data_IF_296370565685
#
_entry.id   IF_296370565685
#
_cell.length_a   1.000
_cell.length_b   1.000
_cell.length_c   1.000
_cell.angle_alpha   90.00
_cell.angle_beta   90.00
_cell.angle_gamma   90.00
#
_symmetry.space_group_name_H-M   'P 1'
#
loop_
_entity.id
_entity.type
_entity.pdbx_description
1 polymer ?
#
# COMPACT_ATOMS: atom_id res chain seq x y z
N UNK A 1 -13.89 23.47 50.82
CA UNK A 1 -12.90 21.83 50.32
C UNK A 1 -12.91 21.74 48.30
N UNK A 2 -12.15 21.40 48.14
CA UNK A 2 -11.81 21.32 46.87
C UNK A 2 -11.84 20.17 46.11
N UNK A 3 -12.25 20.02 44.93
CA UNK A 3 -11.69 18.35 43.97
C UNK A 3 -12.98 17.98 43.34
N UNK A 4 -13.72 17.64 42.40
CA UNK A 4 -12.64 17.57 40.96
C UNK A 4 -13.92 16.77 39.96
N UNK A 5 -13.37 17.41 38.81
CA UNK A 5 -14.17 16.50 37.37
C UNK A 5 -14.60 15.10 36.97
N UNK A 6 -15.65 15.19 36.23
CA UNK A 6 -15.49 14.62 34.91
C UNK A 6 -16.48 13.62 34.50
N UNK A 7 -16.95 12.76 33.60
CA UNK A 7 -16.64 13.09 32.49
C UNK A 7 -18.02 12.99 31.73
N UNK A 8 -18.11 13.63 30.11
CA UNK A 8 -19.02 12.87 29.47
C UNK A 8 -19.39 11.76 28.36
N UNK A 9 -19.92 10.64 28.87
CA UNK A 9 -20.16 9.63 28.02
C UNK A 9 -20.64 9.83 26.58
N UNK A 10 -20.07 9.90 25.05
CA UNK A 10 -21.26 9.94 24.01
C UNK A 10 -20.69 8.12 23.78
N UNK A 11 -22.27 7.70 23.66
CA UNK A 11 -22.38 6.27 23.12
C UNK A 11 -21.75 5.46 21.84
N UNK A 12 -21.52 4.41 22.19
CA UNK A 12 -20.99 3.90 20.74
C UNK A 12 -21.64 4.04 19.71
N UNK A 13 -20.94 4.46 18.69
CA UNK A 13 -21.38 4.31 17.01
C UNK A 13 -21.04 3.92 16.05
N UNK A 14 -20.66 2.58 16.19
CA UNK A 14 -19.82 2.05 15.38
C UNK A 14 -20.07 2.20 13.66
N UNK A 15 -19.95 3.17 13.17
CA UNK A 15 -19.43 4.02 11.92
C UNK A 15 -18.39 4.30 11.60
N UNK A 16 -17.11 3.67 11.50
CA UNK A 16 -15.93 4.50 11.07
C UNK A 16 -16.22 4.59 9.26
N UNK A 17 -17.02 6.07 8.90
CA UNK A 17 -17.34 5.95 7.52
C UNK A 17 -16.06 6.83 7.31
N UNK A 18 -15.17 6.01 6.64
CA UNK A 18 -13.83 5.88 6.18
C UNK A 18 -14.25 7.10 4.88
N UNK A 19 -13.82 8.53 5.69
CA UNK A 19 -14.19 9.66 4.60
C UNK A 19 -13.31 9.39 3.28
N UNK A 20 -13.87 8.95 2.59
CA UNK A 20 -13.10 8.60 0.92
C UNK A 20 -12.92 9.75 0.47
N UNK A 21 -12.10 10.14 0.51
CA UNK A 21 -10.97 10.98 -0.22
C UNK A 21 -11.19 9.85 -1.63
N UNK A 22 -11.32 10.92 -2.77
CA UNK A 22 -11.96 10.55 -3.97
C UNK A 22 -10.76 9.43 -4.45
N UNK A 23 -9.26 9.32 -4.11
CA UNK A 23 -8.22 9.01 -4.30
C UNK A 23 -7.85 7.51 -2.89
N UNK A 24 -8.61 7.48 -2.92
CA UNK A 24 -8.46 6.24 -1.53
C UNK A 24 -8.35 5.09 -2.25
N UNK A 25 -7.32 4.10 -2.01
CA UNK A 25 -7.49 2.96 -2.45
C UNK A 25 -8.70 1.52 -1.47
N UNK A 26 -9.58 1.09 -1.64
CA UNK A 26 -10.06 0.22 -1.56
C UNK A 26 -9.77 -0.83 -0.20
N UNK A 27 -10.53 -1.26 0.74
CA UNK A 27 -10.43 -2.40 1.71
C UNK A 27 -9.53 -3.37 1.10
N UNK A 28 -8.54 -3.68 1.41
CA UNK A 28 -7.43 -5.03 0.89
C UNK A 28 -8.44 -6.13 1.19
N UNK A 29 -8.00 -7.04 -0.43
CA UNK A 29 -8.55 -8.34 -0.45
C UNK A 29 -7.06 -8.78 0.13
N UNK A 30 -7.82 -10.08 1.68
CA UNK A 30 -6.96 -10.92 2.39
C UNK A 30 -6.97 -12.26 1.11
N UNK A 31 -5.63 -13.00 1.30
CA UNK A 31 -5.31 -14.26 0.38
C UNK A 31 -5.41 -15.22 1.66
N UNK A 32 -6.18 -15.39 2.08
CA UNK A 32 -6.35 -16.53 3.82
C UNK A 32 -6.24 -17.79 3.26
N UNK A 33 -5.11 -18.14 3.36
CA UNK A 33 -4.61 -19.90 3.96
C UNK A 33 -3.54 -20.34 4.47
N UNK A 34 -3.53 -20.31 5.95
CA UNK A 34 -2.46 -20.59 6.64
C UNK A 34 -1.28 -20.34 6.60
N UNK A 35 -1.09 -19.10 6.23
CA UNK A 35 1.26 -19.04 5.98
C UNK A 35 1.41 -18.19 6.84
N UNK A 36 2.38 -17.68 7.23
CA UNK A 36 3.02 -16.65 8.14
C UNK A 36 2.99 -14.92 7.79
N UNK A 37 2.36 -15.28 6.60
CA UNK A 37 3.05 -14.33 5.79
C UNK A 37 1.45 -13.61 5.01
N UNK A 38 0.84 -12.43 6.05
CA UNK A 38 -0.44 -12.15 5.27
C UNK A 38 -0.01 -11.10 3.84
N UNK A 39 -0.35 -11.34 2.77
CA UNK A 39 -0.70 -10.63 1.61
C UNK A 39 -2.00 -9.62 1.26
N UNK A 40 -1.67 -8.35 1.49
CA UNK A 40 -2.98 -7.38 1.42
C UNK A 40 -2.97 -6.84 -0.65
N UNK A 41 -3.60 -7.03 -0.91
CA UNK A 41 -3.56 -6.73 -2.42
C UNK A 41 -4.97 -5.09 -2.64
N UNK A 42 -4.37 -4.15 -3.04
CA UNK A 42 -5.27 -2.72 -3.64
C UNK A 42 -5.09 -2.87 -4.96
N UNK A 43 -6.21 -2.09 -5.94
CA UNK A 43 -6.00 -1.85 -7.11
C UNK A 43 -6.55 -0.12 -6.60
N UNK A 44 -5.49 0.85 -7.90
CA UNK A 44 -6.03 2.08 -7.93
C UNK A 44 -7.46 2.31 -8.62
N UNK A 45 -7.91 3.26 -7.90
CA UNK A 45 -9.31 3.84 -8.54
C UNK A 45 -9.14 4.24 -10.24
N UNK A 46 -10.17 4.09 -10.83
CA UNK A 46 -9.91 4.68 -12.21
C UNK A 46 -9.26 5.83 -12.32
N UNK A 47 -9.12 6.93 -11.55
CA UNK A 47 -8.79 8.56 -11.59
C UNK A 47 -7.41 8.06 -11.90
N UNK A 48 -6.67 6.93 -11.52
CA UNK A 48 -4.94 7.12 -11.63
C UNK A 48 -4.78 5.85 -12.96
N UNK A 49 -5.83 5.60 -13.63
CA UNK A 49 -5.66 5.00 -14.61
C UNK A 49 -5.85 6.26 -16.19
N UNK A 50 -5.54 5.41 -17.29
CA UNK A 50 -5.80 5.50 -18.54
C UNK A 50 -4.30 6.42 -18.92
N UNK A 51 -3.81 7.46 -19.63
CA UNK A 51 -2.76 8.49 -19.64
C UNK A 51 -1.92 9.05 -18.65
N UNK A 52 -1.27 8.48 -18.51
CA UNK A 52 -0.27 8.85 -17.04
C UNK A 52 0.99 9.47 -17.69
N UNK A 53 1.40 9.87 -19.12
CA UNK A 53 3.00 10.35 -19.64
C UNK A 53 3.26 11.52 -18.90
N UNK A 54 2.38 12.51 -18.01
CA UNK A 54 3.14 13.60 -17.55
C UNK A 54 3.44 12.97 -15.86
N UNK A 55 3.63 12.06 -15.73
CA UNK A 55 4.00 11.03 -14.60
C UNK A 55 4.82 11.00 -14.84
N UNK A 56 5.82 10.97 -15.70
CA UNK A 56 7.25 10.44 -16.09
C UNK A 56 8.24 11.51 -15.89
N UNK A 57 9.59 11.06 -14.40
CA UNK A 57 9.85 11.71 -14.07
C UNK A 57 9.33 12.28 -12.69
N UNK A 58 8.04 12.47 -12.24
CA UNK A 58 7.79 12.67 -11.19
C UNK A 58 7.19 11.63 -9.59
N UNK A 59 6.73 11.52 -9.21
CA UNK A 59 6.50 10.55 -8.16
C UNK A 59 5.39 10.30 -8.13
N UNK A 60 4.95 8.71 -7.46
CA UNK A 60 3.78 8.26 -7.19
C UNK A 60 3.76 8.26 -5.54
N UNK A 61 3.16 8.83 -5.05
CA UNK A 61 2.70 9.05 -3.32
C UNK A 61 1.71 8.36 -2.96
N UNK A 62 1.95 7.60 -1.91
CA UNK A 62 1.18 6.30 -1.13
C UNK A 62 1.42 6.86 -0.19
N UNK A 63 0.13 6.30 1.15
CA UNK A 63 -0.22 6.58 2.35
C UNK A 63 -0.71 4.97 2.78
N UNK A 64 -0.39 4.67 3.62
CA UNK A 64 -0.73 3.31 4.27
C UNK A 64 -1.08 3.68 5.69
N UNK A 65 -1.81 3.37 6.23
CA UNK A 65 -2.61 3.39 7.37
C UNK A 65 -2.83 1.76 7.70
N UNK A 66 -1.91 1.70 8.85
CA UNK A 66 -2.42 0.51 9.68
C UNK A 66 -3.14 0.75 11.23
N UNK A 67 -4.12 -0.13 11.30
CA UNK A 67 -5.07 0.09 12.63
C UNK A 67 -5.46 -1.10 13.02
N UNK A 68 -4.58 -2.38 13.35
CA UNK A 68 -4.68 -3.53 13.41
C UNK A 68 -3.79 -3.63 15.06
N UNK A 69 -4.30 -3.81 16.17
CA UNK A 69 -3.57 -3.96 17.03
C UNK A 69 -2.21 -5.41 16.85
N UNK A 70 -0.83 -5.06 17.15
CA UNK A 70 0.05 -5.76 16.65
C UNK A 70 0.72 -6.33 18.63
N UNK A 71 0.37 -7.59 18.73
CA UNK A 71 0.59 -8.47 19.84
C UNK A 71 2.10 -8.43 19.90
N UNK A 72 3.24 -7.76 19.72
CA UNK A 72 4.33 -7.45 19.66
C UNK A 72 5.22 -6.28 20.41
N UNK A 73 6.21 -6.70 21.14
CA UNK A 73 7.18 -5.87 22.15
C UNK A 73 7.16 -4.63 21.51
N UNK A 74 7.61 -4.61 20.05
CA UNK A 74 8.61 -3.66 19.39
C UNK A 74 7.18 -2.75 18.91
N UNK A 75 5.46 -3.45 18.94
CA UNK A 75 4.37 -2.51 18.37
C UNK A 75 4.99 -2.25 16.71
N UNK A 76 5.50 -2.63 15.79
CA UNK A 76 5.96 -2.79 14.94
C UNK A 76 6.11 -3.94 13.75
N UNK A 77 5.37 -3.87 12.94
CA UNK A 77 5.20 -4.64 11.58
C UNK A 77 6.31 -4.78 10.37
N UNK A 78 7.23 -5.59 10.51
CA UNK A 78 8.48 -5.62 8.79
C UNK A 78 6.74 -5.53 7.57
N UNK A 79 7.54 -4.95 6.91
CA UNK A 79 6.71 -5.22 5.45
C UNK A 79 6.96 -4.99 4.46
N UNK A 80 6.83 -5.53 3.54
CA UNK A 80 7.44 -5.10 2.06
C UNK A 80 6.22 -4.29 0.85
N UNK A 81 6.48 -3.05 0.53
CA UNK A 81 6.18 -2.62 -0.17
C UNK A 81 6.08 -3.31 -1.48
N UNK A 82 5.19 -3.42 -2.88
CA UNK A 82 5.40 -3.97 -4.14
C UNK A 82 4.71 -3.32 -5.32
N UNK A 83 4.71 -2.26 -5.99
CA UNK A 83 4.00 -1.93 -7.17
C UNK A 83 3.89 -2.09 -8.25
N UNK A 84 2.97 -2.58 -8.68
CA UNK A 84 2.44 -2.94 -9.91
C UNK A 84 1.90 -2.19 -11.02
N UNK A 85 2.76 -1.70 -12.15
CA UNK A 85 1.85 -1.11 -13.17
C UNK A 85 1.93 -1.65 -14.67
N UNK A 86 0.59 -1.90 -15.05
CA UNK A 86 -0.01 -2.63 -16.07
C UNK A 86 -0.37 -1.41 -17.18
N UNK A 87 0.07 -1.27 -18.52
CA UNK A 87 -0.18 -0.80 -19.49
C UNK A 87 0.12 -0.88 -21.08
N UNK A 88 -0.79 -1.14 -22.13
CA UNK A 88 0.21 -1.11 -23.35
C UNK A 88 0.94 -2.47 -23.62
N UNK A 89 -0.16 -3.77 -22.60
CA UNK A 89 0.65 -4.69 -22.93
C UNK A 89 2.12 -5.17 -21.78
N UNK A 90 2.57 -4.14 -21.09
CA UNK A 90 3.67 -3.94 -20.37
C UNK A 90 2.98 -4.16 -19.01
N UNK A 91 4.22 -5.02 -18.05
CA UNK A 91 3.47 -5.25 -16.90
C UNK A 91 5.12 -4.95 -16.16
N UNK A 92 5.20 -3.87 -15.58
CA UNK A 92 6.28 -3.06 -14.90
C UNK A 92 6.12 -3.49 -13.01
N UNK A 93 6.91 -4.13 -12.77
CA UNK A 93 7.04 -3.45 -10.93
C UNK A 93 8.38 -3.07 -10.26
N UNK A 94 7.97 -2.73 -9.19
CA UNK A 94 8.89 -1.76 -8.62
C UNK A 94 9.95 -2.64 -8.09
N UNK A 95 11.40 -2.19 -8.19
CA UNK A 95 12.39 -2.81 -7.41
C UNK A 95 13.81 -1.93 -7.19
N UNK A 96 14.24 -2.17 -5.99
CA UNK A 96 13.68 -3.34 -5.04
C UNK A 96 12.59 -3.08 -4.25
N UNK A 97 11.76 -3.50 -3.51
CA UNK A 97 10.45 -3.63 -3.08
C UNK A 97 10.68 -2.18 -1.59
N UNK A 98 9.86 -1.22 -1.22
CA UNK A 98 10.33 -0.52 -0.22
C UNK A 98 10.43 -1.36 1.22
N UNK A 99 11.17 -1.43 1.57
CA UNK A 99 11.05 -1.84 3.71
C UNK A 99 10.12 -0.81 4.22
N UNK A 100 9.15 -1.55 4.68
CA UNK A 100 8.28 -0.79 5.59
C UNK A 100 8.19 -1.00 7.20
N UNK A 101 8.08 -0.27 8.18
CA UNK A 101 7.82 -0.92 9.29
C UNK A 101 6.77 -0.34 9.71
N UNK A 102 5.46 -0.75 9.68
CA UNK A 102 4.02 -0.85 9.91
C UNK A 102 4.24 -0.37 11.43
N UNK A 103 3.41 0.71 12.54
CA UNK A 103 3.31 0.72 13.64
C UNK A 103 1.80 1.05 13.70
N UNK A 104 1.04 1.00 14.79
CA UNK A 104 -0.48 0.80 15.15
C UNK A 104 -0.45 2.56 14.63
N UNK A 105 -1.96 2.71 14.50
CA UNK A 105 -2.17 4.01 14.43
C UNK A 105 -1.33 5.21 13.51
N UNK A 106 -0.81 4.54 13.14
CA UNK A 106 0.71 5.18 12.44
C UNK A 106 0.09 5.00 10.56
N UNK A 107 0.25 6.80 10.10
CA UNK A 107 0.39 6.83 8.44
C UNK A 107 1.97 6.82 8.08
N UNK A 108 1.99 5.59 7.75
CA UNK A 108 3.24 5.49 6.60
C UNK A 108 3.46 5.71 5.05
N UNK A 109 3.96 7.08 4.64
CA UNK A 109 3.96 7.44 2.90
C UNK A 109 5.25 6.97 2.50
N UNK A 110 5.08 6.43 1.38
CA UNK A 110 5.96 5.95 0.44
C UNK A 110 5.52 6.86 -1.19
N UNK A 111 7.23 6.90 -1.60
CA UNK A 111 6.92 8.09 -2.54
C UNK A 111 8.06 7.35 -3.48
N UNK A 112 7.65 6.93 -4.58
CA UNK A 112 8.19 6.10 -5.82
C UNK A 112 8.04 6.87 -7.28
N UNK A 113 9.73 6.96 -7.22
CA UNK A 113 10.19 7.80 -8.58
C UNK A 113 9.66 7.07 -10.13
N UNK A 114 8.85 8.41 -10.51
CA UNK A 114 8.52 7.27 -11.67
C UNK A 114 9.65 7.28 -13.28
N UNK A 115 10.43 6.29 -12.64
CA UNK A 115 11.63 6.64 -13.48
C UNK A 115 12.37 5.15 -13.42
N UNK A 116 12.57 4.69 -15.00
CA UNK A 116 13.22 3.41 -15.37
C UNK A 116 13.92 2.96 -14.32
N UNK A 117 14.45 3.24 -13.48
CA UNK A 117 15.65 2.42 -12.50
C UNK A 117 14.61 1.99 -11.44
N UNK A 118 13.62 2.35 -11.15
CA UNK A 118 12.67 1.83 -10.35
C UNK A 118 12.11 0.61 -10.58
N UNK A 119 12.24 0.23 -11.48
CA UNK A 119 11.17 -0.98 -12.37
C UNK A 119 11.95 -2.09 -12.85
N UNK A 120 11.27 -2.76 -13.15
CA UNK A 120 11.75 -4.48 -13.71
C UNK A 120 10.29 -4.57 -14.65
N UNK A 121 11.09 -5.12 -15.56
CA UNK A 121 9.97 -5.85 -16.35
C UNK A 121 9.14 -7.25 -15.99
N UNK A 122 8.09 -7.93 -15.46
CA UNK A 122 8.02 -8.71 -14.40
C UNK A 122 7.80 -9.94 -15.35
N UNK A 123 7.83 -10.12 -16.90
CA UNK A 123 7.61 -11.09 -17.67
C UNK A 123 8.91 -11.10 -18.11
N UNK A 124 9.89 -10.49 -18.10
CA UNK A 124 11.14 -11.24 -18.66
C UNK A 124 12.21 -10.61 -17.62
N UNK A 125 11.91 -10.02 -16.44
CA UNK A 125 12.96 -9.78 -14.92
C UNK A 125 14.33 -8.84 -15.40
N UNK A 126 13.91 -8.10 -16.66
CA UNK A 126 15.24 -7.29 -17.25
C UNK A 126 14.35 -6.02 -16.76
N UNK A 127 15.49 -5.09 -16.76
CA UNK A 127 15.25 -3.62 -16.14
C UNK A 127 14.59 -2.43 -17.45
N UNK A 128 13.63 -2.40 -16.62
CA UNK A 128 12.99 -1.31 -17.45
C UNK A 128 13.86 0.03 -18.50
N UNK A 129 13.28 0.03 -19.83
CA UNK A 129 13.83 1.36 -20.15
C UNK A 129 12.60 2.47 -20.22
N UNK A 130 13.33 3.65 -21.31
CA UNK A 130 12.47 4.71 -21.02
C UNK A 130 11.22 4.26 -21.70
N UNK A 131 11.54 3.93 -23.02
CA UNK A 131 10.44 3.77 -24.00
C UNK A 131 9.50 2.76 -23.51
N UNK A 132 9.89 1.90 -22.66
CA UNK A 132 8.88 0.64 -21.71
C UNK A 132 8.05 1.56 -21.00
N UNK A 133 8.79 2.34 -19.80
CA UNK A 133 7.98 3.04 -18.87
C UNK A 133 6.69 3.97 -19.94
N UNK A 134 7.27 4.42 -20.79
CA UNK A 134 6.54 5.66 -21.33
C UNK A 134 5.39 5.02 -22.30
N UNK A 135 5.58 3.73 -22.44
CA UNK A 135 4.85 2.76 -23.43
C UNK A 135 3.45 2.58 -21.84
N UNK A 136 4.31 1.88 -21.21
CA UNK A 136 3.16 1.52 -20.02
C UNK A 136 2.47 2.61 -19.52
N UNK A 137 2.92 3.76 -19.45
CA UNK A 137 1.71 5.37 -19.14
C UNK A 137 1.20 5.96 -20.15
N UNK A 138 1.57 5.35 -21.14
CA UNK A 138 0.64 6.33 -22.14
C UNK A 138 -0.87 5.46 -22.55
N UNK A 139 -0.94 4.41 -21.54
CA UNK A 139 -2.20 3.53 -21.29
C UNK A 139 -2.27 2.59 -19.79
N UNK A 140 -2.14 3.49 -19.11
CA UNK A 140 -2.17 2.45 -17.85
C UNK A 140 -3.69 1.80 -17.56
N UNK A 141 -3.52 0.57 -17.84
CA UNK A 141 -5.00 0.00 -17.47
C UNK A 141 -4.84 -0.83 -16.08
N UNK A 142 -3.97 -1.28 -15.36
CA UNK A 142 -3.56 -1.32 -14.16
C UNK A 142 -2.64 -0.92 -13.56
N UNK A 143 -3.15 -0.30 -11.82
CA UNK A 143 -2.22 0.02 -10.89
C UNK A 143 -2.41 -0.81 -10.13
N UNK A 144 -1.63 -1.50 -9.39
CA UNK A 144 -1.57 -2.46 -7.55
C UNK A 144 -0.69 -2.01 -6.95
N UNK A 145 -1.44 -2.28 -5.68
CA UNK A 145 -0.10 -2.07 -4.44
C UNK A 145 -0.44 -3.48 -3.77
N UNK A 146 0.87 -3.93 -3.50
CA UNK A 146 0.83 -5.59 -2.68
C UNK A 146 1.65 -5.29 -1.57
N UNK A 147 1.38 -5.50 0.17
CA UNK A 147 1.81 -5.11 0.93
C UNK A 147 1.70 -7.26 1.60
N UNK A 148 3.21 -7.39 1.54
CA UNK A 148 3.64 -8.20 2.33
C UNK A 148 4.08 -7.84 3.59
N UNK A 149 3.13 -8.72 4.81
CA UNK A 149 3.35 -8.31 5.83
C UNK A 149 4.57 -9.36 6.12
N UNK A 150 5.05 -9.50 7.29
CA UNK A 150 5.80 -10.42 7.86
C UNK A 150 5.38 -10.79 9.20
N UNK A 151 4.05 -11.43 9.51
CA UNK A 151 3.90 -12.09 10.65
C UNK A 151 4.12 -13.10 11.12
N UNK A 152 5.31 -12.89 11.67
CA UNK A 152 5.99 -14.05 12.32
C UNK A 152 5.60 -13.98 13.95
N UNK A 153 4.13 -13.86 14.20
CA UNK A 153 4.10 -14.02 15.29
C UNK A 153 3.53 -15.97 15.59
N UNK A 154 4.16 -16.36 16.05
CA UNK A 154 4.42 -17.41 16.28
C UNK A 154 4.16 -17.52 17.90
N UNK A 155 2.38 -16.96 17.77
CA UNK A 155 1.74 -16.49 19.41
C UNK A 155 0.17 -17.24 19.01
N UNK A 156 0.08 -18.18 20.22
CA UNK A 156 -1.31 -19.17 19.90
C UNK A 156 -2.65 -17.58 19.90
N UNK A 157 -2.99 -17.54 18.81
CA UNK A 157 -4.56 -16.87 18.94
C UNK A 157 -5.42 -17.97 20.01
N UNK A 158 -5.39 -16.59 20.97
CA UNK A 158 -6.30 -16.67 21.76
C UNK A 158 -7.82 -15.73 22.26
#
# INVERSE_FOLDING_TARGET
>A
VRHTVGWLRPSESHHSHAVVHGNDLPAPKNSSGHAPHQLLTWAAPDSFLGNKLLSYGGFLNLSLFYDVPLDNEDHSLPAHCDIILEGNSRSLRLSPPPHLFLSELSERSVAVAMSPRQFIDMETGAMVTRDDLLTALANVTSLRVRVHLNNSAEGPIR
#
